data_IF_872736069261
#
_entry.id   IF_872736069261
#
_cell.length_a   1.000
_cell.length_b   1.000
_cell.length_c   1.000
_cell.angle_alpha   90.00
_cell.angle_beta   90.00
_cell.angle_gamma   90.00
#
_symmetry.space_group_name_H-M   'P 1'
#
loop_
_entity.id
_entity.type
_entity.pdbx_description
1 polymer ?
#
# COMPACT_ATOMS: atom_id res chain seq x y z
N UNK A 1 6.56 -14.94 -6.93
CA UNK A 1 7.20 -15.37 -6.01
C UNK A 1 7.07 -15.06 -4.53
N UNK A 2 6.70 -15.46 -3.57
CA UNK A 2 6.34 -14.42 -2.50
C UNK A 2 7.62 -13.88 -1.94
N UNK A 3 7.52 -12.16 -1.67
CA UNK A 3 9.22 -11.58 -1.09
C UNK A 3 8.78 -11.91 0.84
N UNK A 4 10.16 -13.08 0.67
CA UNK A 4 10.01 -13.51 2.40
C UNK A 4 9.89 -12.11 3.24
N UNK A 5 10.60 -11.44 3.07
CA UNK A 5 10.71 -9.91 3.61
C UNK A 5 9.54 -9.63 4.30
N UNK A 6 9.08 -9.33 3.24
CA UNK A 6 7.60 -8.73 3.05
C UNK A 6 6.65 -9.74 4.45
N UNK A 7 6.55 -11.03 4.06
CA UNK A 7 5.87 -11.88 4.36
C UNK A 7 6.02 -11.74 6.04
N UNK A 8 7.31 -11.97 6.36
CA UNK A 8 7.99 -11.53 7.51
C UNK A 8 7.29 -10.24 8.43
N UNK A 9 7.42 -9.17 7.53
CA UNK A 9 7.18 -7.80 8.97
C UNK A 9 5.62 -8.00 8.44
N UNK A 10 5.00 -8.19 7.68
CA UNK A 10 3.14 -8.10 7.18
C UNK A 10 3.22 -9.32 8.59
N UNK A 11 3.53 -10.12 8.55
CA UNK A 11 3.16 -11.42 9.93
C UNK A 11 3.31 -10.93 11.40
N UNK A 12 4.06 -9.65 11.71
CA UNK A 12 4.42 -8.89 12.79
C UNK A 12 3.63 -8.29 13.03
N UNK A 13 2.81 -7.41 11.89
CA UNK A 13 1.73 -6.57 11.97
C UNK A 13 0.49 -7.45 12.27
N UNK A 14 -0.11 -8.43 12.08
CA UNK A 14 -0.72 -9.08 12.21
C UNK A 14 -0.96 -10.06 13.53
N UNK A 15 0.12 -9.96 14.77
CA UNK A 15 0.23 -9.99 15.97
C UNK A 15 0.04 -8.87 16.66
N UNK A 16 0.07 -7.92 16.46
CA UNK A 16 -0.58 -6.91 17.03
C UNK A 16 -2.06 -7.06 17.98
N UNK A 17 -1.84 -6.38 19.03
CA UNK A 17 -3.75 -6.19 19.92
C UNK A 17 -4.03 -4.90 18.92
N UNK A 18 -4.62 -5.24 17.77
CA UNK A 18 -4.95 -4.39 16.94
C UNK A 18 -6.43 -5.82 16.44
N UNK A 19 -7.82 -4.94 15.81
CA UNK A 19 -8.52 -5.28 15.37
C UNK A 19 -8.05 -5.76 13.67
N UNK A 20 -8.65 -6.86 13.11
CA UNK A 20 -8.22 -7.51 11.58
C UNK A 20 -8.26 -6.43 11.29
N UNK A 21 -9.59 -5.73 10.40
CA UNK A 21 -9.78 -4.84 9.70
C UNK A 21 -8.55 -2.98 9.52
N UNK A 22 -7.96 -3.25 10.73
CA UNK A 22 -6.59 -2.14 10.98
C UNK A 22 -5.60 -2.70 10.95
N UNK A 23 -5.37 -4.08 10.96
CA UNK A 23 -3.94 -4.89 11.13
C UNK A 23 -3.94 -4.52 9.03
N UNK A 24 -5.24 -5.04 8.76
CA UNK A 24 -5.04 -5.25 7.25
C UNK A 24 -4.43 -3.98 6.54
N UNK A 25 -5.33 -2.64 7.07
CA UNK A 25 -4.71 -1.65 6.53
C UNK A 25 -3.61 -1.26 7.03
N UNK A 26 -2.97 -1.23 7.99
CA UNK A 26 -1.81 -1.02 8.26
C UNK A 26 -0.57 -2.07 7.80
N UNK A 27 -0.98 -3.40 7.45
CA UNK A 27 -0.70 -4.32 6.38
C UNK A 27 -0.09 -3.12 5.11
N UNK A 28 -1.45 -3.02 4.76
CA UNK A 28 -1.25 -2.50 2.96
C UNK A 28 -0.79 -1.07 3.02
N UNK A 29 -0.51 -0.24 4.03
CA UNK A 29 0.34 0.76 4.18
C UNK A 29 1.38 0.79 4.39
N UNK A 30 1.98 -0.70 5.35
CA UNK A 30 3.02 -0.89 4.95
C UNK A 30 4.37 -1.73 3.83
N UNK A 31 3.42 -2.27 3.11
CA UNK A 31 3.58 -3.14 1.87
C UNK A 31 4.34 -1.37 0.71
N UNK A 32 2.94 -0.66 0.92
CA UNK A 32 2.89 0.55 -0.12
C UNK A 32 3.82 1.25 0.06
N UNK A 33 4.50 1.59 1.47
CA UNK A 33 6.30 2.28 2.04
C UNK A 33 7.25 1.42 1.64
N UNK A 34 7.28 0.08 1.74
CA UNK A 34 8.55 -0.63 1.96
C UNK A 34 9.01 -0.68 -0.22
N UNK A 35 7.37 -0.57 -0.87
CA UNK A 35 7.68 -0.54 -2.13
C UNK A 35 7.89 1.14 -2.87
N UNK A 36 8.00 2.00 -1.65
CA UNK A 36 8.34 3.32 -2.09
C UNK A 36 7.42 4.23 -2.56
N UNK A 37 6.09 3.58 -2.23
CA UNK A 37 4.94 4.46 -2.52
C UNK A 37 5.32 5.65 -1.87
N UNK A 38 4.38 7.14 -2.40
CA UNK A 38 4.42 8.15 -1.45
C UNK A 38 2.89 8.53 -1.26
N UNK A 39 2.51 9.74 -0.41
CA UNK A 39 1.52 10.05 0.10
C UNK A 39 0.34 9.49 0.65
N UNK A 40 0.74 8.43 1.53
CA UNK A 40 -0.10 6.89 2.01
C UNK A 40 -0.92 7.65 2.75
N UNK A 41 -2.21 7.57 2.94
CA UNK A 41 -2.94 8.22 4.16
C UNK A 41 -4.39 6.98 4.25
N UNK A 42 -4.42 6.92 5.14
CA UNK A 42 -5.23 5.66 5.50
C UNK A 42 -6.38 6.84 6.46
N UNK A 43 -7.13 6.40 5.71
CA UNK A 43 -9.34 7.54 6.54
C UNK A 43 -9.87 6.02 7.14
N UNK A 44 -10.03 6.15 8.25
CA UNK A 44 -11.20 5.47 9.38
C UNK A 44 -12.89 6.26 8.86
N UNK A 45 -13.21 5.15 8.01
CA UNK A 45 -14.76 5.74 8.03
C UNK A 45 -15.35 4.89 8.49
N UNK A 46 -15.01 3.79 9.26
CA UNK A 46 -15.84 3.05 9.94
C UNK A 46 -16.95 3.27 10.93
N UNK A 47 -17.30 4.64 11.74
CA UNK A 47 -18.18 4.81 12.13
C UNK A 47 -19.23 6.03 11.12
N UNK A 48 -19.27 5.62 10.03
CA UNK A 48 -19.68 6.86 9.28
C UNK A 48 -20.29 6.26 7.89
N UNK A 49 -19.29 5.10 7.59
CA UNK A 49 -19.65 4.38 5.94
C UNK A 49 -20.02 2.62 6.24
N UNK A 50 -20.76 2.40 6.02
CA UNK A 50 -21.71 0.99 5.23
C UNK A 50 -20.47 0.43 4.59
N UNK A 51 -19.83 1.13 3.42
CA UNK A 51 -19.13 0.62 2.67
C UNK A 51 -17.68 -0.43 2.97
N UNK A 52 -17.68 0.34 4.02
CA UNK A 52 -15.60 0.19 4.41
C UNK A 52 -15.29 0.72 5.35
N UNK A 53 -14.77 -0.37 6.51
CA UNK A 53 -13.67 0.35 7.83
C UNK A 53 -13.05 1.37 7.44
N UNK A 54 -12.06 1.00 6.58
CA UNK A 54 -11.11 1.79 5.91
C UNK A 54 -10.27 2.26 4.35
N UNK A 55 -10.23 3.12 4.32
CA UNK A 55 -9.91 3.45 2.89
C UNK A 55 -8.22 3.73 2.88
N UNK A 56 -7.59 3.35 2.06
CA UNK A 56 -6.27 3.45 1.95
C UNK A 56 -5.90 4.27 0.63
N UNK A 57 -5.10 4.97 0.16
CA UNK A 57 -5.01 6.25 -0.61
C UNK A 57 -3.38 6.57 -0.75
N UNK A 58 -2.59 5.76 -1.74
CA UNK A 58 -1.34 5.52 -2.35
C UNK A 58 -1.11 6.38 -3.49
N UNK A 59 0.40 6.89 -4.14
CA UNK A 59 0.84 7.09 -5.03
C UNK A 59 1.74 6.40 -5.51
N UNK A 60 1.74 5.77 -6.38
CA UNK A 60 3.11 4.97 -7.02
C UNK A 60 4.00 6.09 -8.17
N UNK A 61 4.95 6.05 -8.15
CA UNK A 61 5.68 6.61 -9.37
C UNK A 61 5.42 6.08 -11.52
N UNK A 62 4.86 4.49 -11.40
CA UNK A 62 4.76 4.05 -12.45
C UNK A 62 4.03 3.03 -12.07
N UNK A 63 2.77 2.28 -13.47
CA UNK A 63 2.64 1.25 -13.61
C UNK A 63 3.06 0.47 -12.83
N UNK A 64 4.36 -0.25 -13.17
CA UNK A 64 4.79 -1.66 -12.84
C UNK A 64 4.73 -1.83 -11.08
N UNK A 65 5.60 -0.10 -10.11
CA UNK A 65 5.17 -0.02 -8.90
C UNK A 65 3.73 -0.20 -8.29
N UNK A 66 3.04 0.56 -9.63
CA UNK A 66 1.65 0.52 -9.00
C UNK A 66 0.99 -1.31 -9.00
N UNK A 67 1.60 -1.64 -9.89
CA UNK A 67 1.11 -3.24 -9.55
C UNK A 67 1.56 -4.40 -8.81
N UNK A 68 2.76 -3.82 -8.48
CA UNK A 68 3.61 -4.85 -7.48
C UNK A 68 3.29 -4.53 -6.18
N UNK A 69 2.40 -3.33 -5.41
CA UNK A 69 2.19 -3.05 -5.17
C UNK A 69 0.88 -3.42 -4.46
N UNK A 70 0.12 -3.75 -5.42
CA UNK A 70 -1.29 -4.15 -5.15
C UNK A 70 -1.39 -5.69 -5.26
N UNK A 71 -0.24 -6.30 -5.78
CA UNK A 71 -0.28 -7.89 -6.03
C UNK A 71 0.44 -8.28 -4.90
N UNK A 72 1.03 -7.87 -4.01
CA UNK A 72 2.09 -7.97 -2.67
C UNK A 72 0.44 -7.80 -1.40
N UNK A 73 0.09 -6.41 -1.36
CA UNK A 73 -0.97 -6.42 -0.40
C UNK A 73 -1.90 -8.00 -0.99
N UNK A 74 -2.74 -8.05 -2.18
CA UNK A 74 -3.39 -8.86 -2.53
C UNK A 74 -3.00 -10.37 -1.83
N UNK A 75 -2.02 -10.80 -2.32
CA UNK A 75 -0.96 -11.81 -1.92
C UNK A 75 -1.02 -12.03 0.13
N UNK A 76 -0.38 -10.97 0.57
CA UNK A 76 -0.59 -11.18 1.59
C UNK A 76 -1.68 -11.06 2.78
N UNK A 77 -2.37 -10.02 2.29
CA UNK A 77 -3.70 -10.12 2.89
C UNK A 77 -4.65 -11.17 3.00
N UNK A 78 -4.52 -12.20 1.95
CA UNK A 78 -5.30 -13.75 1.57
C UNK A 78 -4.74 -14.33 2.73
N UNK A 79 -3.46 -14.44 2.67
CA UNK A 79 -2.42 -15.20 3.78
C UNK A 79 -3.23 -15.45 5.19
N UNK A 80 -3.59 -14.30 5.50
CA UNK A 80 -4.16 -13.56 6.54
C UNK A 80 -5.60 -13.87 6.72
N UNK A 81 -6.44 -14.49 5.78
CA UNK A 81 -8.06 -14.66 5.78
C UNK A 81 -8.45 -13.66 5.19
N UNK A 82 -8.09 -12.74 4.57
CA UNK A 82 -8.80 -11.09 3.96
C UNK A 82 -9.28 -12.26 2.67
N UNK A 83 -10.53 -11.86 2.10
CA UNK A 83 -10.92 -12.07 0.86
C UNK A 83 -11.17 -10.73 -0.14
N UNK A 84 -10.37 -11.28 -1.35
CA UNK A 84 -10.27 -9.92 -2.73
C UNK A 84 -11.75 -10.05 -3.26
N UNK A 85 -12.43 -9.03 -3.27
CA UNK A 85 -14.03 -9.18 -3.45
C UNK A 85 -13.66 -8.50 -4.87
N UNK A 86 -12.81 -7.49 -5.36
CA UNK A 86 -12.58 -7.09 -6.95
C UNK A 86 -11.15 -6.13 -6.90
N UNK A 87 -10.78 -6.16 -8.10
CA UNK A 87 -9.15 -5.74 -8.29
C UNK A 87 -9.47 -5.16 -10.06
N UNK A 88 -9.56 -3.62 -10.09
CA UNK A 88 -9.80 -2.89 -10.87
C UNK A 88 -8.67 -1.94 -11.41
N UNK A 89 -8.77 -1.94 -13.00
CA UNK A 89 -7.52 -0.78 -13.17
C UNK A 89 -6.02 -1.06 -13.32
N UNK A 90 -6.15 -2.30 -13.14
CA UNK A 90 -4.85 -2.97 -13.43
C UNK A 90 -4.05 -2.82 -14.72
N UNK A 91 -4.85 -3.05 -15.92
CA UNK A 91 -4.18 -2.92 -16.79
C UNK A 91 -2.64 -1.63 -17.47
N UNK A 92 -4.00 -0.17 -17.41
CA UNK A 92 -3.01 1.25 -17.23
C UNK A 92 -2.31 1.46 -15.97
N UNK A 93 -2.96 0.57 -14.85
CA UNK A 93 -2.34 1.16 -13.39
C UNK A 93 -1.73 2.91 -13.38
N UNK A 94 -2.98 3.60 -14.08
CA UNK A 94 -3.17 5.09 -13.50
C UNK A 94 -3.94 5.03 -11.95
N UNK A 95 -5.15 4.32 -12.42
CA UNK A 95 -5.74 4.31 -10.99
C UNK A 95 -5.87 2.76 -10.81
N UNK A 96 -5.21 1.65 -9.79
CA UNK A 96 -5.47 0.72 -9.75
C UNK A 96 -6.48 0.60 -8.21
N UNK A 97 -7.61 -0.21 -7.93
CA UNK A 97 -8.41 0.08 -6.93
C UNK A 97 -8.55 -1.77 -6.45
N UNK A 98 -8.25 -1.96 -5.51
CA UNK A 98 -8.37 -2.98 -4.88
C UNK A 98 -9.30 -3.08 -3.35
N UNK A 99 -10.18 -4.33 -3.97
CA UNK A 99 -11.18 -4.20 -2.62
C UNK A 99 -11.39 -5.70 -2.07
N UNK A 100 -11.04 -5.17 -0.93
CA UNK A 100 -10.91 -6.00 0.58
C UNK A 100 -12.53 -6.75 1.49
N UNK A 101 -13.30 -6.10 1.19
CA UNK A 101 -14.44 -5.81 1.55
C UNK A 101 -14.43 -4.27 2.15
N UNK A 102 -14.04 -4.91 3.79
CA UNK A 102 -13.76 -3.95 5.19
C UNK A 102 -12.91 -2.66 4.59
N UNK A 103 -11.52 -2.86 3.97
CA UNK A 103 -10.25 -2.63 3.76
C UNK A 103 -10.21 -1.98 2.33
N UNK A 104 -10.49 -1.03 1.50
CA UNK A 104 -10.50 -0.29 0.35
C UNK A 104 -9.17 0.21 0.38
N UNK A 105 -8.14 -0.20 -1.00
CA UNK A 105 -7.15 0.03 -1.27
C UNK A 105 -7.07 0.92 -2.62
N UNK A 106 -6.59 2.14 -2.59
CA UNK A 106 -6.18 2.88 -4.26
C UNK A 106 -5.02 3.46 -4.03
N UNK A 107 -4.11 2.98 -5.60
CA UNK A 107 -3.13 2.91 -6.06
C UNK A 107 -3.16 3.48 -7.09
N UNK A 108 -2.73 5.19 -6.93
CA UNK A 108 -2.36 6.13 -8.19
C UNK A 108 -1.44 6.41 -8.61
N UNK A 109 -1.23 6.81 -9.92
CA UNK A 109 -0.17 7.25 -10.44
C UNK A 109 -0.28 9.12 -10.34
N UNK A 110 0.39 9.77 -10.00
CA UNK A 110 0.42 11.22 -9.29
C UNK A 110 -0.52 12.08 -10.07
N UNK A 111 -0.72 11.96 -11.54
CA UNK A 111 -1.64 12.59 -12.15
C UNK A 111 -3.09 12.02 -11.95
N UNK A 112 -3.23 11.34 -11.96
CA UNK A 112 -4.76 10.60 -11.47
C UNK A 112 -4.93 10.96 -10.18
N UNK A 113 -4.14 10.94 -9.63
CA UNK A 113 -4.19 11.33 -8.38
C UNK A 113 -5.27 12.87 -8.27
N UNK A 114 -4.71 13.96 -8.42
CA UNK A 114 -4.56 15.10 -8.53
C UNK A 114 -5.99 15.41 -9.32
N UNK A 115 -6.66 14.27 -10.40
CA UNK A 115 -7.81 14.80 -11.97
C UNK A 115 -8.83 14.14 -10.80
N UNK A 116 -8.86 12.62 -9.83
CA UNK A 116 -9.85 12.32 -9.15
C UNK A 116 -10.28 13.02 -7.78
N UNK A 117 -9.13 13.23 -6.93
CA UNK A 117 -9.21 14.16 -5.93
C UNK A 117 -9.99 13.44 -4.66
N UNK A 118 -9.45 12.22 -4.61
CA UNK A 118 -10.19 11.90 -3.53
C UNK A 118 -9.92 11.95 -1.75
N UNK A 119 -8.59 12.26 -1.91
CA UNK A 119 -7.86 12.63 -0.66
C UNK A 119 -8.93 14.07 -0.48
N UNK A 120 -9.46 15.01 -1.37
CA UNK A 120 -10.48 16.29 -0.48
C UNK A 120 -11.71 15.22 -0.15
N UNK A 121 -12.27 14.09 -0.95
CA UNK A 121 -13.63 13.50 -0.73
C UNK A 121 -13.50 12.60 0.75
N UNK A 122 -12.37 12.61 1.31
CA UNK A 122 -12.33 11.63 2.45
C UNK A 122 -11.74 12.38 3.64
N UNK A 123 -10.84 13.67 3.06
CA UNK A 123 -10.52 14.90 4.06
C UNK A 123 -10.94 14.57 5.75
N UNK A 124 -12.31 14.98 5.45
CA UNK A 124 -12.93 14.92 6.72
C UNK A 124 -13.00 14.12 8.02
N UNK A 125 -12.63 12.59 6.78
CA UNK A 125 -12.67 11.42 7.87
C UNK A 125 -11.08 11.46 9.18
N UNK A 126 -11.55 10.94 10.58
CA UNK A 126 -9.93 10.44 10.98
C UNK A 126 -9.04 9.53 10.42
N UNK A 127 -7.61 9.93 10.41
CA UNK A 127 -6.91 9.32 9.60
C UNK A 127 -6.32 8.03 10.78
N UNK A 128 -5.90 7.26 10.35
CA UNK A 128 -5.21 6.56 11.25
C UNK A 128 -3.23 6.88 11.09
N UNK A 129 -2.86 7.03 12.10
CA UNK A 129 -1.28 6.74 12.28
C UNK A 129 -0.56 5.92 11.48
N UNK A 130 0.40 6.35 10.74
CA UNK A 130 1.12 5.54 10.04
C UNK A 130 2.46 5.46 10.85
N UNK A 131 3.05 4.31 11.09
CA UNK A 131 4.12 4.47 11.74
C UNK A 131 5.24 4.54 11.73
N UNK A 132 6.55 5.63 11.82
CA UNK A 132 7.00 6.14 10.93
C UNK A 132 8.52 5.37 10.39
N UNK A 133 8.10 4.20 11.16
CA UNK A 133 9.48 2.93 10.62
C UNK A 133 8.79 2.61 9.34
N UNK A 134 7.53 2.52 8.86
CA UNK A 134 7.17 2.35 7.75
C UNK A 134 8.16 2.76 6.05
N UNK A 135 8.31 3.82 6.78
CA UNK A 135 9.14 5.24 5.23
C UNK A 135 10.60 4.62 5.30
N UNK A 136 11.13 3.82 6.13
CA UNK A 136 12.68 3.63 6.33
C UNK A 136 13.51 3.35 5.51
N UNK A 137 14.16 3.23 4.53
CA UNK A 137 15.10 2.41 3.60
C UNK A 137 16.12 1.47 4.85
N UNK A 138 15.49 0.16 4.00
CA UNK A 138 15.98 -0.88 5.16
C UNK A 138 17.83 -1.12 3.89
N UNK A 139 18.79 -1.02 4.35
CA UNK A 139 19.86 -1.43 4.22
C UNK A 139 19.90 -2.17 2.85
N UNK A 140 19.19 -3.54 2.65
CA UNK A 140 19.15 -4.33 2.11
C UNK A 140 18.18 -4.30 0.71
N UNK A 141 17.68 -2.97 0.40
CA UNK A 141 17.75 -2.76 -1.02
C UNK A 141 18.10 -1.52 -1.88
N UNK A 142 19.77 -1.47 -0.97
CA UNK A 142 20.77 -0.82 -2.21
C UNK A 142 20.68 -2.04 -3.07
N UNK A 143 20.62 -1.27 -4.39
CA UNK A 143 21.04 -1.92 -5.47
C UNK A 143 22.85 -2.24 -5.71
N UNK A 144 23.33 -3.25 -5.74
CA UNK A 144 24.95 -2.85 -5.67
C UNK A 144 25.27 -1.97 -6.06
N UNK A 145 26.42 -1.23 -6.06
CA UNK A 145 26.88 0.15 -6.06
C UNK A 145 27.64 -0.48 -7.51
N UNK A 146 27.52 0.18 -8.50
CA UNK A 146 27.91 0.20 -9.94
C UNK A 146 29.26 0.49 -9.56
N UNK A 147 30.48 -0.91 -9.77
CA UNK A 147 31.91 -0.69 -9.83
C UNK A 147 31.79 0.51 -10.42
N UNK A 148 33.19 1.21 -10.40
CA UNK A 148 33.98 2.08 -11.10
C UNK A 148 33.79 1.85 -12.27
N UNK A 149 33.26 3.14 -13.31
CA UNK A 149 33.92 3.08 -14.52
C UNK A 149 35.21 3.89 -14.54
N UNK A 150 36.34 3.20 -13.78
CA UNK A 150 37.20 4.03 -13.99
C UNK A 150 38.44 3.18 -15.24
N UNK A 151 37.76 2.86 -16.18
CA UNK A 151 38.51 2.39 -17.59
C UNK A 151 37.85 2.93 -19.12
N UNK A 152 37.81 4.12 -18.68
CA UNK A 152 37.73 5.04 -20.04
C UNK A 152 38.93 5.70 -20.08
N UNK A 153 40.15 5.17 -20.58
CA UNK A 153 41.27 6.34 -21.11
C UNK A 153 42.83 5.51 -21.29
#
# INVERSE_FOLDING_TARGET
>A
MANEFVVKEVNKIFKQDDDQTKKMALAAAWIVANYKGINIKIYDVSQSSSLCDYNIIATAQNTMQAKTMVDEIQYNLKQHGAKVLSLEGVTDGEWILLDCGDVIVHVFQELSRDIFDLDELWSSYPQVEIPQEYYFEHPETQAPKSDSTDNYF
#
